data_IF_434306212160
#
_entry.id   IF_434306212160
#
_cell.length_a   1.000
_cell.length_b   1.000
_cell.length_c   1.000
_cell.angle_alpha   90.00
_cell.angle_beta   90.00
_cell.angle_gamma   90.00
#
_symmetry.space_group_name_H-M   'P 1'
#
loop_
_entity.id
_entity.type
_entity.pdbx_description
1 polymer ?
#
# COMPACT_ATOMS: atom_id res chain seq x y z
N UNK A 1 -11.94 -7.53 9.55
CA UNK A 1 -12.03 -8.80 9.00
C UNK A 1 -10.54 -8.97 9.33
N UNK A 2 -10.57 -10.86 9.90
CA UNK A 2 -9.28 -10.94 10.11
C UNK A 2 -8.43 -11.54 9.37
N UNK A 3 -7.37 -11.72 9.40
CA UNK A 3 -6.58 -12.41 8.40
C UNK A 3 -5.31 -14.15 8.94
N UNK A 4 -6.75 -14.35 10.38
CA UNK A 4 -6.57 -15.29 11.01
C UNK A 4 -5.65 -16.86 10.76
N UNK A 5 -6.53 -16.97 9.35
CA UNK A 5 -6.30 -18.61 8.50
C UNK A 5 -5.57 -18.22 7.19
N UNK A 6 -4.64 -19.52 6.88
CA UNK A 6 -4.60 -19.43 5.24
C UNK A 6 -5.06 -19.02 4.42
N UNK A 7 -6.66 -19.55 4.82
CA UNK A 7 -7.79 -20.17 3.50
C UNK A 7 -8.19 -18.41 3.38
N UNK A 8 -8.46 -17.39 4.47
CA UNK A 8 -8.94 -16.26 4.59
C UNK A 8 -7.82 -14.75 3.81
N UNK A 9 -5.99 -15.99 4.46
CA UNK A 9 -5.32 -14.73 3.39
C UNK A 9 -4.95 -15.10 2.02
N UNK A 10 -5.75 -16.29 1.55
CA UNK A 10 -5.50 -16.86 -0.18
C UNK A 10 -6.99 -15.86 -0.47
N UNK A 11 -8.03 -15.68 0.42
CA UNK A 11 -9.40 -15.55 -0.36
C UNK A 11 -9.05 -13.87 -0.47
N UNK A 12 -8.67 -13.11 0.18
CA UNK A 12 -8.09 -11.64 0.21
C UNK A 12 -6.82 -11.48 -0.57
N UNK A 13 -5.71 -12.31 -1.11
CA UNK A 13 -4.58 -12.37 -2.06
C UNK A 13 -5.16 -12.15 -3.21
N UNK A 14 -6.71 -13.65 -3.52
CA UNK A 14 -6.88 -13.42 -4.86
C UNK A 14 -7.61 -12.32 -4.82
N UNK A 15 -8.69 -11.63 -3.79
CA UNK A 15 -9.22 -10.71 -4.38
C UNK A 15 -8.87 -9.77 -5.12
N UNK A 16 -7.36 -9.32 -4.37
CA UNK A 16 -6.08 -8.34 -4.59
C UNK A 16 -5.95 -8.69 -6.03
N UNK A 17 -5.60 -9.30 -6.14
CA UNK A 17 -5.29 -10.05 -7.78
C UNK A 17 -6.38 -9.52 -8.83
N UNK A 18 -7.52 -9.93 -8.16
CA UNK A 18 -8.29 -9.84 -9.53
C UNK A 18 -9.36 -8.18 -9.30
N UNK A 19 -9.08 -7.15 -8.53
CA UNK A 19 -9.25 -6.33 -8.35
C UNK A 19 -7.99 -5.21 -9.11
N UNK A 20 -6.47 -5.62 -8.94
CA UNK A 20 -5.79 -4.84 -9.31
C UNK A 20 -5.67 -5.21 -10.78
N UNK A 21 -5.22 -6.36 -11.17
CA UNK A 21 -5.00 -7.09 -12.39
C UNK A 21 -5.71 -6.39 -13.61
N UNK A 22 -6.22 -5.67 -13.86
CA UNK A 22 -7.20 -4.86 -14.93
C UNK A 22 -6.65 -3.47 -15.06
N UNK A 23 -6.75 -3.12 -13.76
CA UNK A 23 -5.94 -1.63 -14.16
C UNK A 23 -4.29 -2.02 -13.93
N UNK A 24 -3.42 -2.77 -14.08
CA UNK A 24 -2.03 -3.22 -13.95
C UNK A 24 -1.49 -3.99 -14.63
N UNK A 25 -2.44 -4.79 -15.58
CA UNK A 25 -2.12 -6.19 -16.34
C UNK A 25 -0.33 -6.53 -16.23
N UNK A 26 0.55 -5.44 -16.30
CA UNK A 26 2.14 -5.42 -16.59
C UNK A 26 2.99 -5.31 -15.33
N UNK A 27 1.85 -5.53 -13.97
CA UNK A 27 2.62 -5.74 -12.83
C UNK A 27 2.00 -6.85 -12.12
N UNK A 28 0.71 -6.92 -12.15
CA UNK A 28 -0.29 -7.92 -11.18
C UNK A 28 0.11 -9.53 -12.08
N UNK A 29 0.79 -10.43 -11.85
CA UNK A 29 1.06 -11.75 -12.58
C UNK A 29 0.12 -12.46 -12.17
N UNK A 30 0.20 -13.35 -11.15
CA UNK A 30 -0.53 -14.34 -10.58
C UNK A 30 -0.60 -14.45 -9.14
N UNK A 31 -1.07 -15.51 -7.97
CA UNK A 31 -0.53 -16.20 -7.13
C UNK A 31 0.40 -16.81 -6.58
N UNK A 32 1.27 -16.98 -5.61
CA UNK A 32 1.81 -18.26 -5.63
C UNK A 32 1.50 -19.07 -3.95
N UNK A 33 1.48 -19.98 -4.06
CA UNK A 33 1.68 -20.57 -2.47
C UNK A 33 3.08 -20.41 -1.98
N UNK A 34 2.84 -20.09 -0.95
CA UNK A 34 4.46 -20.15 0.48
C UNK A 34 4.15 -21.62 1.37
N UNK A 35 5.00 -22.53 0.74
CA UNK A 35 5.19 -24.37 1.31
C UNK A 35 6.24 -24.13 2.10
N UNK A 36 6.16 -25.11 3.61
CA UNK A 36 7.33 -25.57 4.14
C UNK A 36 7.93 -26.67 3.67
N UNK A 37 8.94 -26.41 3.41
CA UNK A 37 9.84 -27.19 3.23
C UNK A 37 10.92 -27.67 4.31
N UNK A 38 11.29 -29.01 5.04
CA UNK A 38 11.78 -29.44 5.88
C UNK A 38 12.04 -28.16 7.25
N UNK A 39 13.08 -27.24 6.85
CA UNK A 39 13.64 -26.06 7.81
C UNK A 39 13.86 -24.89 7.33
N UNK A 40 13.07 -25.16 5.90
CA UNK A 40 12.88 -23.42 5.27
C UNK A 40 11.45 -22.94 4.66
N UNK A 41 11.63 -22.32 3.60
CA UNK A 41 10.24 -21.96 3.14
C UNK A 41 10.57 -21.67 1.38
N UNK A 42 9.33 -22.10 0.96
CA UNK A 42 10.01 -22.16 -0.08
C UNK A 42 8.46 -21.76 -1.10
N UNK A 43 8.51 -20.82 -2.21
CA UNK A 43 7.46 -20.45 -3.01
C UNK A 43 7.68 -21.39 -4.08
N UNK A 44 5.67 -21.89 -4.48
CA UNK A 44 5.57 -22.94 -5.43
C UNK A 44 6.56 -24.15 -5.00
N UNK A 45 6.79 -24.83 -4.09
CA UNK A 45 7.47 -26.03 -3.46
C UNK A 45 6.01 -27.39 -3.32
N UNK A 46 6.30 -27.99 -3.13
CA UNK A 46 5.64 -29.61 -3.03
C UNK A 46 5.33 -29.92 -1.27
N UNK A 47 5.18 -28.85 -0.57
CA UNK A 47 4.84 -28.71 0.46
C UNK A 47 3.83 -28.51 1.14
N UNK A 48 3.63 -28.37 2.31
CA UNK A 48 2.02 -27.91 2.99
C UNK A 48 2.18 -26.35 2.67
N UNK A 49 1.35 -26.35 2.23
CA UNK A 49 0.53 -24.44 2.38
C UNK A 49 0.57 -23.55 3.22
N UNK A 50 1.55 -22.38 4.13
CA UNK A 50 1.52 -21.84 5.12
C UNK A 50 1.18 -20.42 4.88
N UNK A 51 1.09 -19.82 3.22
CA UNK A 51 0.44 -18.92 2.69
C UNK A 51 0.71 -18.72 1.43
N UNK A 52 0.61 -17.30 1.11
CA UNK A 52 -0.01 -16.78 -0.65
C UNK A 52 0.49 -15.57 -0.53
N UNK A 53 1.27 -15.56 -1.65
CA UNK A 53 2.36 -14.14 -1.92
C UNK A 53 1.12 -13.85 -3.78
N UNK A 54 1.73 -12.67 -3.18
CA UNK A 54 1.34 -11.96 -4.93
C UNK A 54 2.87 -11.88 -5.64
N UNK A 55 3.08 -12.49 -7.21
CA UNK A 55 4.30 -12.60 -7.71
C UNK A 55 3.64 -11.12 -9.07
N UNK A 56 4.62 -9.83 -8.61
CA UNK A 56 4.43 -9.28 -9.13
C UNK A 56 5.86 -8.58 -10.46
N UNK A 57 5.50 -7.76 -11.12
CA UNK A 57 6.89 -7.24 -11.73
C UNK A 57 6.95 -6.32 -10.62
N UNK A 58 8.28 -6.04 -10.51
CA UNK A 58 9.01 -4.78 -9.82
C UNK A 58 8.70 -3.39 -10.60
N UNK A 59 7.46 -2.39 -9.95
CA UNK A 59 7.44 -1.06 -10.49
C UNK A 59 9.18 -0.42 -11.06
N UNK A 60 9.21 0.39 -11.81
CA UNK A 60 10.13 0.80 -12.16
C UNK A 60 10.14 2.36 -11.29
N UNK A 61 11.62 2.42 -10.75
CA UNK A 61 11.68 3.18 -9.52
C UNK A 61 10.90 4.90 -10.30
N UNK A 62 11.36 5.11 -11.77
CA UNK A 62 11.51 6.75 -12.75
C UNK A 62 10.39 6.67 -13.02
N UNK A 63 9.32 5.77 -12.35
CA UNK A 63 7.96 6.00 -12.57
C UNK A 63 7.00 6.52 -11.64
N UNK A 64 7.63 6.46 -10.38
CA UNK A 64 6.92 6.85 -8.88
C UNK A 64 6.68 8.35 -9.07
N UNK A 65 5.67 8.49 -8.89
CA UNK A 65 4.50 9.86 -9.01
C UNK A 65 5.82 10.82 -8.23
N UNK A 66 6.48 10.36 -6.91
CA UNK A 66 7.35 11.07 -6.30
C UNK A 66 8.54 11.48 -7.38
N UNK A 67 9.44 10.87 -7.89
CA UNK A 67 10.30 10.45 -9.05
C UNK A 67 10.09 11.34 -10.03
N UNK A 68 8.91 11.40 -10.54
CA UNK A 68 8.13 11.85 -11.76
C UNK A 68 8.04 13.34 -11.07
N UNK A 69 7.86 13.53 -10.23
CA UNK A 69 7.51 15.47 -9.59
C UNK A 69 9.18 16.44 -9.25
N UNK A 70 9.38 15.29 -8.86
CA UNK A 70 10.99 15.79 -8.72
C UNK A 70 11.99 15.78 -10.08
N UNK A 71 11.63 15.31 -11.26
CA UNK A 71 12.09 15.91 -12.11
C UNK A 71 11.03 16.88 -12.88
N UNK A 72 10.60 17.55 -12.82
CA UNK A 72 9.49 18.64 -13.21
C UNK A 72 8.31 17.60 -14.48
N UNK A 73 8.18 16.49 -14.39
CA UNK A 73 7.48 16.14 -15.42
C UNK A 73 5.73 15.74 -14.86
N UNK A 74 5.26 16.11 -14.09
CA UNK A 74 4.42 15.96 -13.33
C UNK A 74 3.84 17.14 -13.46
N UNK A 75 3.07 17.23 -14.81
CA UNK A 75 2.68 18.61 -15.65
C UNK A 75 1.13 18.61 -15.56
N UNK A 76 0.49 19.62 -15.85
CA UNK A 76 -0.52 19.82 -15.81
C UNK A 76 -1.60 18.80 -16.60
N UNK A 77 -0.57 18.43 -17.67
CA UNK A 77 -1.40 17.27 -18.72
C UNK A 77 -1.31 15.77 -18.14
N UNK A 78 -0.43 15.08 -17.30
CA UNK A 78 -0.30 13.91 -17.09
C UNK A 78 -1.13 14.09 -16.02
N UNK A 79 -0.99 15.18 -14.93
CA UNK A 79 -2.06 15.38 -13.62
C UNK A 79 -3.36 15.22 -13.85
N UNK A 80 -3.81 15.92 -14.74
CA UNK A 80 -5.32 15.58 -15.48
C UNK A 80 -5.39 14.25 -16.22
N UNK A 81 -4.66 13.43 -16.85
CA UNK A 81 -5.13 12.19 -17.55
C UNK A 81 -4.74 11.09 -16.24
N UNK A 82 -4.33 11.38 -15.35
CA UNK A 82 -4.08 10.52 -14.00
C UNK A 82 -5.52 10.16 -13.14
N UNK A 83 -5.73 11.51 -12.78
CA UNK A 83 -7.30 11.77 -12.72
C UNK A 83 -8.45 11.48 -12.68
N UNK A 84 -8.37 11.77 -14.56
CA UNK A 84 -9.23 11.08 -15.13
C UNK A 84 -9.07 9.57 -15.35
N UNK A 85 -8.24 8.80 -15.67
CA UNK A 85 -7.94 7.41 -15.03
C UNK A 85 -8.16 6.78 -14.07
N UNK A 86 -7.92 7.43 -12.91
CA UNK A 86 -8.56 7.37 -11.20
C UNK A 86 -9.78 7.36 -11.37
N UNK A 87 -10.55 8.30 -11.76
CA UNK A 87 -12.01 8.52 -11.89
C UNK A 87 -12.63 7.01 -12.33
N UNK A 88 -12.22 6.81 -13.87
CA UNK A 88 -12.74 6.23 -14.42
C UNK A 88 -12.70 4.46 -14.05
N UNK A 89 -11.88 4.32 -13.48
CA UNK A 89 -11.05 3.14 -12.72
C UNK A 89 -12.09 3.18 -11.63
N UNK A 90 -12.53 3.92 -11.07
CA UNK A 90 -13.61 4.27 -9.69
C UNK A 90 -14.91 4.01 -10.17
N UNK A 91 -15.11 4.47 -11.33
CA UNK A 91 -16.77 4.70 -12.13
C UNK A 91 -17.05 3.21 -12.55
N UNK A 92 -15.79 2.75 -13.02
CA UNK A 92 -15.80 1.10 -13.43
C UNK A 92 -16.33 -0.07 -12.48
N UNK A 93 -15.84 0.51 -11.34
CA UNK A 93 -15.84 0.05 -10.13
C UNK A 93 -17.54 -0.72 -9.32
N UNK A 94 -17.74 -1.71 -8.69
CA UNK A 94 -19.05 -2.44 -8.25
C UNK A 94 -18.97 -1.64 -6.93
N UNK A 95 -20.58 -0.86 -7.28
CA UNK A 95 -20.93 0.09 -6.29
C UNK A 95 -21.58 -0.66 -4.85
N UNK A 96 -20.47 -1.37 -4.03
CA UNK A 96 -20.93 -1.51 -3.25
C UNK A 96 -21.59 -0.99 -1.77
N UNK A 97 -23.36 -1.44 -0.89
CA UNK A 97 -23.82 -0.61 -0.46
C UNK A 97 -22.93 -0.61 1.43
N UNK A 98 -22.76 0.58 1.25
CA UNK A 98 -22.71 1.69 2.18
C UNK A 98 -21.81 1.28 3.61
N UNK A 99 -21.01 0.18 3.93
CA UNK A 99 -19.93 -0.33 5.08
C UNK A 99 -19.04 -0.42 4.24
N UNK A 100 -18.75 -0.01 3.52
CA UNK A 100 -17.18 0.59 2.71
C UNK A 100 -17.05 2.20 2.40
N UNK A 101 -17.90 2.66 2.50
CA UNK A 101 -17.81 4.31 2.07
C UNK A 101 -17.40 5.30 2.80
N UNK A 102 -16.93 5.01 4.29
CA UNK A 102 -16.49 6.35 5.37
C UNK A 102 -14.87 6.30 4.91
N UNK A 103 -14.19 5.64 4.04
CA UNK A 103 -12.95 5.93 3.92
C UNK A 103 -12.53 6.50 3.07
N UNK A 104 -12.79 6.71 1.98
CA UNK A 104 -12.42 7.36 0.45
C UNK A 104 -12.84 9.36 0.39
N UNK A 105 -13.85 9.66 1.01
CA UNK A 105 -13.59 10.66 1.18
C UNK A 105 -13.40 11.58 2.79
N UNK A 106 -12.89 10.83 3.93
CA UNK A 106 -11.64 11.48 4.47
C UNK A 106 -10.35 11.51 3.78
N UNK A 107 -9.95 10.19 3.35
CA UNK A 107 -8.70 10.37 2.91
C UNK A 107 -8.29 11.42 1.56
N UNK A 108 -9.11 11.31 0.73
CA UNK A 108 -9.10 13.00 0.01
C UNK A 108 -9.44 14.29 -0.08
N UNK A 109 -10.14 14.30 1.20
CA UNK A 109 -10.00 16.02 1.79
C UNK A 109 -9.00 16.43 2.36
N UNK A 110 -8.04 15.10 3.19
CA UNK A 110 -6.91 14.73 4.04
C UNK A 110 -5.51 15.25 2.95
N UNK A 111 -5.61 14.33 2.08
CA UNK A 111 -4.51 14.52 0.95
C UNK A 111 -4.46 15.95 -0.08
N UNK A 112 -5.83 16.41 -0.71
CA UNK A 112 -5.82 17.77 -0.96
C UNK A 112 -5.47 19.34 -0.33
N UNK A 113 -5.63 18.84 1.18
CA UNK A 113 -4.78 19.95 2.09
C UNK A 113 -3.25 20.19 1.92
N UNK A 114 -3.07 18.40 1.88
CA UNK A 114 -1.62 18.49 1.89
C UNK A 114 -0.95 18.60 0.58
N UNK A 115 -1.20 18.83 -0.40
CA UNK A 115 -1.06 19.21 -1.96
C UNK A 115 -0.54 20.62 -2.17
N UNK A 116 -1.47 21.63 -0.89
CA UNK A 116 -1.52 23.01 -1.10
C UNK A 116 -0.51 23.40 0.17
N UNK A 117 -0.15 22.83 1.18
CA UNK A 117 0.78 23.35 2.05
C UNK A 117 2.19 22.94 1.59
N UNK A 118 2.65 21.91 1.22
CA UNK A 118 4.11 21.44 0.53
C UNK A 118 4.55 22.62 -0.45
N UNK A 119 4.48 23.58 0.29
CA UNK A 119 5.84 24.51 -0.40
C UNK A 119 7.35 23.39 0.16
N UNK A 120 7.81 22.89 -1.13
CA UNK A 120 9.66 22.08 -0.79
C UNK A 120 10.39 22.57 0.17
N UNK A 121 10.51 21.80 1.28
CA UNK A 121 11.17 22.14 1.94
C UNK A 121 12.16 21.73 2.01
N UNK A 122 13.46 21.93 0.92
CA UNK A 122 14.87 21.41 1.04
C UNK A 122 15.25 21.69 2.53
N UNK A 123 15.39 20.83 2.92
CA UNK A 123 16.17 20.94 4.34
C UNK A 123 17.80 20.60 3.39
N UNK A 124 18.91 21.51 4.13
CA UNK A 124 20.05 21.33 3.19
C UNK A 124 21.15 20.25 4.06
N UNK A 125 22.05 19.40 3.84
CA UNK A 125 22.30 18.64 4.30
C UNK A 125 23.25 18.69 5.79
N UNK A 126 22.78 19.20 6.65
CA UNK A 126 23.37 18.86 8.13
C UNK A 126 23.06 19.29 9.22
N UNK A 127 21.87 19.13 9.46
CA UNK A 127 21.32 18.99 11.00
C UNK A 127 20.44 18.00 11.45
N UNK A 128 21.17 17.21 12.63
CA UNK A 128 20.67 16.24 13.14
C UNK A 128 20.36 16.90 14.65
N UNK A 129 19.40 16.74 15.25
CA UNK A 129 18.89 17.27 16.70
C UNK A 129 18.00 18.13 16.35
N UNK A 130 17.10 17.92 16.41
CA UNK A 130 15.48 18.56 16.54
C UNK A 130 14.13 17.41 16.97
N UNK A 131 13.62 18.16 18.00
CA UNK A 131 12.41 16.81 18.77
C UNK A 131 11.75 16.75 17.75
N UNK A 132 11.03 15.38 17.84
CA UNK A 132 10.67 14.69 17.07
C UNK A 132 8.76 15.27 18.22
N UNK A 133 7.68 15.21 17.16
CA UNK A 133 6.53 16.09 17.77
C UNK A 133 5.61 14.66 18.09
N UNK A 134 4.66 14.98 18.93
CA UNK A 134 4.58 14.05 20.08
C UNK A 134 3.05 13.33 19.14
N UNK A 135 3.33 12.64 18.59
CA UNK A 135 1.93 11.94 18.09
C UNK A 135 1.93 10.54 18.60
N UNK A 136 2.72 10.03 19.53
CA UNK A 136 2.79 8.51 19.92
C UNK A 136 2.81 8.55 21.93
N UNK A 137 2.45 9.96 22.33
CA UNK A 137 1.95 10.11 24.00
C UNK A 137 0.36 9.60 24.18
N UNK A 138 0.00 8.39 24.94
CA UNK A 138 -0.95 7.79 25.70
C UNK A 138 -1.60 7.03 25.09
N UNK A 139 -0.95 5.64 25.45
CA UNK A 139 -1.95 4.83 26.41
C UNK A 139 -1.00 3.40 26.74
N UNK A 140 -0.23 3.43 28.05
CA UNK A 140 -0.31 2.82 28.96
C UNK A 140 0.46 0.99 28.98
N UNK A 141 1.81 1.11 28.36
CA UNK A 141 2.43 -0.09 28.75
C UNK A 141 2.24 -0.71 30.27
N UNK A 142 1.61 -1.32 30.49
CA UNK A 142 1.79 -2.78 31.85
C UNK A 142 2.47 -4.32 31.33
N UNK A 143 3.81 -3.93 31.57
CA UNK A 143 4.54 -5.19 31.57
C UNK A 143 5.74 -4.78 31.86
N UNK A 144 6.37 -4.90 32.99
CA UNK A 144 7.64 -5.39 33.78
C UNK A 144 7.75 -5.58 35.19
N UNK A 145 7.72 -6.79 35.75
CA UNK A 145 9.44 -7.09 35.78
C UNK A 145 9.60 -8.84 36.24
N UNK A 146 10.74 -9.17 35.92
CA UNK A 146 11.10 -10.27 36.17
C UNK A 146 11.08 -11.10 37.08
N UNK A 147 11.31 -12.78 37.01
CA UNK A 147 12.47 -13.68 37.66
C UNK A 147 11.98 -13.18 39.06
N UNK A 148 11.66 -13.94 40.54
CA UNK A 148 11.70 -15.16 41.03
C UNK A 148 10.61 -15.87 41.28
#
# INVERSE_FOLDING_TARGET
MGLSTVALRRGLTARELELNQPAAPEIYRDMLPVTQSDASLALNGDGPVVDWVLRMWRFPAEYELERVAERGALDDRLATAFGEASADYHAAAPVCSAQATVSLRIFWRSWAVSLRSSSVQREPPGSRNGPVPPIFAGRDAGCLTHKR
#
